data_IF_184627885044
#
_entry.id   IF_184627885044
#
_cell.length_a   1.000
_cell.length_b   1.000
_cell.length_c   1.000
_cell.angle_alpha   90.00
_cell.angle_beta   90.00
_cell.angle_gamma   90.00
#
_symmetry.space_group_name_H-M   'P 1'
#
loop_
_entity.id
_entity.type
_entity.pdbx_description
1 polymer ?
#
# COMPACT_ATOMS: atom_id res chain seq x y z
N UNK A 1 -5.32 -10.34 -26.26
CA UNK A 1 -4.15 -10.51 -25.63
C UNK A 1 -4.95 -9.93 -24.58
N UNK A 2 -4.66 -10.02 -22.91
CA UNK A 2 -5.60 -9.37 -22.11
C UNK A 2 -4.54 -8.33 -21.42
N UNK A 3 -5.17 -7.58 -21.26
CA UNK A 3 -4.17 -6.80 -20.25
C UNK A 3 -3.75 -6.80 -19.38
N UNK A 4 -2.31 -6.80 -18.69
CA UNK A 4 -1.64 -7.50 -17.54
C UNK A 4 -1.31 -6.57 -16.91
N UNK A 5 -1.20 -6.33 -15.59
CA UNK A 5 -0.98 -5.93 -14.27
C UNK A 5 0.05 -6.52 -13.77
N UNK A 6 1.38 -5.98 -13.82
CA UNK A 6 2.54 -6.59 -13.00
C UNK A 6 2.67 -5.96 -11.64
N UNK A 7 2.77 -6.28 -10.71
CA UNK A 7 3.25 -5.96 -9.19
C UNK A 7 5.13 -6.47 -9.49
N UNK A 8 5.63 -5.24 -9.57
CA UNK A 8 6.99 -5.91 -9.44
C UNK A 8 7.69 -5.38 -7.71
N UNK A 9 8.98 -6.40 -8.10
CA UNK A 9 9.86 -5.88 -6.35
C UNK A 9 10.28 -4.36 -6.34
N UNK A 10 10.83 -4.51 -5.23
CA UNK A 10 11.43 -3.25 -4.81
C UNK A 10 12.36 -2.54 -5.51
N UNK A 11 13.34 -3.68 -6.29
CA UNK A 11 14.31 -3.02 -7.47
C UNK A 11 13.93 -2.33 -8.06
N UNK A 12 14.07 -0.60 -8.69
CA UNK A 12 14.12 -0.81 -9.95
C UNK A 12 15.20 -0.71 -10.68
N UNK A 13 16.55 -1.41 -10.38
CA UNK A 13 17.82 -1.47 -11.17
C UNK A 13 17.75 -2.43 -11.96
N UNK A 14 16.87 -3.83 -12.00
CA UNK A 14 16.70 -4.56 -12.43
C UNK A 14 15.94 -4.59 -13.64
N UNK A 15 14.97 -3.61 -13.66
CA UNK A 15 14.27 -3.44 -14.84
C UNK A 15 15.43 -1.61 -15.96
N UNK A 16 16.02 -1.76 -15.99
CA UNK A 16 16.65 -0.53 -16.43
C UNK A 16 17.87 -1.10 -17.30
N UNK A 17 18.01 -2.43 -17.10
CA UNK A 17 18.96 -3.27 -18.02
C UNK A 17 18.67 -4.29 -18.83
N UNK A 18 16.73 -4.61 -18.69
CA UNK A 18 16.39 -5.45 -19.20
C UNK A 18 14.92 -4.75 -20.01
N UNK A 19 14.82 -3.21 -20.45
CA UNK A 19 14.40 -2.92 -20.91
C UNK A 19 14.52 -3.01 -22.67
N UNK A 20 15.93 -3.13 -22.38
CA UNK A 20 16.47 -3.38 -24.29
C UNK A 20 16.02 -4.83 -24.74
N UNK A 21 15.93 -5.94 -23.70
CA UNK A 21 15.95 -7.54 -24.00
C UNK A 21 14.49 -7.83 -23.93
N UNK A 22 13.64 -7.08 -23.40
CA UNK A 22 12.48 -7.18 -23.10
C UNK A 22 11.57 -6.73 -24.71
N UNK A 23 11.92 -5.48 -25.07
CA UNK A 23 11.38 -4.68 -26.57
C UNK A 23 12.39 -5.94 -28.05
N UNK A 24 13.18 -6.21 -27.41
CA UNK A 24 13.73 -7.52 -28.47
C UNK A 24 13.00 -8.51 -28.56
N UNK A 25 13.00 -9.39 -27.01
CA UNK A 25 11.62 -10.07 -27.37
C UNK A 25 10.19 -9.48 -27.68
N UNK A 26 9.78 -8.87 -27.97
CA UNK A 26 8.07 -8.72 -28.29
C UNK A 26 8.45 -7.63 -29.28
N UNK A 27 9.04 -7.74 -30.05
CA UNK A 27 9.03 -6.90 -31.67
C UNK A 27 9.19 -5.23 -31.21
N UNK A 28 9.70 -4.37 -31.24
CA UNK A 28 10.25 -3.13 -31.39
C UNK A 28 9.87 -2.38 -32.49
N UNK A 29 8.02 -1.80 -32.01
CA UNK A 29 8.17 -0.61 -33.13
C UNK A 29 8.16 0.40 -31.66
N UNK A 30 8.36 2.20 -31.99
CA UNK A 30 8.46 3.02 -31.23
C UNK A 30 7.29 3.28 -30.06
N UNK A 31 6.69 2.42 -30.14
CA UNK A 31 5.25 2.58 -29.03
C UNK A 31 5.74 1.58 -27.90
N UNK A 32 5.62 2.30 -26.84
CA UNK A 32 6.01 1.45 -25.37
C UNK A 32 5.02 1.02 -25.24
N UNK A 33 5.49 -0.70 -25.09
CA UNK A 33 5.03 -1.64 -24.57
C UNK A 33 4.45 -1.87 -23.51
N UNK A 34 5.04 -1.34 -22.53
CA UNK A 34 4.46 -1.18 -21.13
C UNK A 34 4.69 0.05 -20.85
N UNK A 35 3.84 0.39 -19.62
CA UNK A 35 3.70 1.63 -18.48
C UNK A 35 4.47 1.21 -16.81
N UNK A 36 5.47 1.81 -16.88
CA UNK A 36 6.31 1.78 -15.05
C UNK A 36 5.84 2.93 -14.48
N UNK A 37 4.82 2.06 -13.50
CA UNK A 37 4.22 3.02 -11.87
C UNK A 37 4.77 2.64 -10.71
N UNK A 38 5.33 3.90 -10.53
CA UNK A 38 6.23 3.81 -9.05
C UNK A 38 6.02 5.45 -8.30
N UNK A 39 6.64 5.00 -6.97
CA UNK A 39 6.55 6.24 -6.59
C UNK A 39 7.12 7.82 -6.86
N UNK A 40 8.02 7.71 -7.72
CA UNK A 40 8.55 8.61 -8.43
C UNK A 40 7.81 9.81 -9.33
N UNK A 41 6.96 8.65 -9.77
CA UNK A 41 5.51 9.45 -10.96
C UNK A 41 4.50 9.92 -10.62
N UNK A 42 4.20 10.39 -9.80
CA UNK A 42 2.98 10.62 -8.94
C UNK A 42 2.36 11.47 -10.25
N UNK A 43 2.55 12.32 -10.87
CA UNK A 43 2.12 13.04 -11.86
C UNK A 43 1.09 12.59 -12.60
N UNK A 44 2.40 11.25 -13.23
CA UNK A 44 1.41 10.43 -13.94
C UNK A 44 0.94 9.18 -13.71
N UNK A 45 0.96 9.16 -12.65
CA UNK A 45 -0.11 7.80 -12.12
C UNK A 45 -1.34 7.76 -12.59
N UNK A 46 -2.23 8.63 -12.03
CA UNK A 46 -3.10 8.67 -13.46
C UNK A 46 -3.49 8.40 -13.87
N UNK A 47 -3.07 9.00 -15.00
CA UNK A 47 -2.73 9.09 -16.68
C UNK A 47 -2.33 7.48 -16.62
N UNK A 48 -1.22 6.45 -16.36
CA UNK A 48 -0.94 5.56 -16.76
C UNK A 48 -1.98 4.27 -16.09
N UNK A 49 -3.14 4.74 -14.79
CA UNK A 49 -4.04 3.81 -14.40
C UNK A 49 -5.21 3.57 -15.17
N UNK A 50 -5.74 5.19 -15.82
CA UNK A 50 -6.46 5.31 -17.04
C UNK A 50 -5.97 4.53 -18.42
N UNK A 51 -4.83 4.36 -18.50
CA UNK A 51 -5.22 3.46 -19.78
C UNK A 51 -4.75 1.99 -19.64
N UNK A 52 -4.53 1.90 -18.35
CA UNK A 52 -4.22 0.09 -17.97
C UNK A 52 -5.22 -0.87 -18.85
N UNK A 53 -6.43 -0.12 -18.75
CA UNK A 53 -8.03 -0.87 -18.47
C UNK A 53 -8.25 -1.19 -20.74
N UNK A 54 -6.95 -0.38 -21.48
CA UNK A 54 -6.70 -0.51 -22.98
C UNK A 54 -6.17 -2.45 -23.58
N UNK A 55 -7.27 -2.63 -24.27
CA UNK A 55 -6.64 -4.17 -24.39
C UNK A 55 -5.08 -3.81 -25.19
N UNK A 56 -4.36 -4.88 -25.00
CA UNK A 56 -3.01 -5.03 -24.76
C UNK A 56 -1.98 -3.89 -24.05
N UNK A 57 -2.24 -3.15 -23.48
CA UNK A 57 -1.64 -2.67 -22.38
C UNK A 57 -1.43 -3.16 -21.33
N UNK A 58 0.32 -3.23 -21.22
CA UNK A 58 0.54 -3.48 -19.90
C UNK A 58 1.14 -2.67 -19.10
N UNK A 59 0.99 -2.67 -17.54
CA UNK A 59 1.69 -1.74 -16.61
C UNK A 59 1.94 -2.93 -15.85
N UNK A 60 3.02 -2.06 -15.27
CA UNK A 60 4.30 -2.93 -13.99
C UNK A 60 4.45 -2.00 -13.42
N UNK A 61 3.86 -2.00 -12.02
CA UNK A 61 3.52 -1.53 -10.52
C UNK A 61 3.95 -1.88 -9.56
N UNK A 62 4.56 -1.29 -8.56
CA UNK A 62 4.72 -1.30 -7.21
C UNK A 62 3.66 -1.66 -6.72
N UNK A 63 3.41 -2.12 -5.16
CA UNK A 63 2.19 -2.25 -4.28
C UNK A 63 1.29 -0.97 -3.79
N UNK A 64 2.06 0.40 -4.40
CA UNK A 64 1.19 1.29 -4.21
C UNK A 64 -0.04 0.96 -5.44
N UNK A 65 -0.34 0.46 -6.34
CA UNK A 65 -0.70 0.43 -7.84
C UNK A 65 -2.34 -0.21 -7.20
N UNK A 66 -1.69 -1.10 -5.95
CA UNK A 66 -3.06 -1.47 -5.10
C UNK A 66 -4.45 -0.25 -4.73
N UNK A 67 -4.45 1.08 -4.70
CA UNK A 67 -5.30 1.79 -3.99
C UNK A 67 -5.48 2.87 -5.11
N UNK A 68 -6.34 4.07 -5.02
CA UNK A 68 -6.87 5.11 -5.91
C UNK A 68 -7.81 4.82 -6.90
N UNK A 69 -7.22 5.54 -7.96
CA UNK A 69 -7.93 5.40 -9.16
C UNK A 69 -8.43 4.01 -9.72
N UNK A 70 -9.82 4.16 -10.16
CA UNK A 70 -10.20 3.04 -10.84
C UNK A 70 -9.94 2.62 -12.32
N UNK A 71 -9.73 0.98 -12.43
CA UNK A 71 -9.33 1.04 -14.11
C UNK A 71 -10.81 1.03 -14.59
N UNK A 72 -10.64 1.29 -15.82
CA UNK A 72 -11.74 1.04 -16.44
C UNK A 72 -11.27 0.15 -17.59
N UNK A 73 -12.34 -0.63 -18.07
CA UNK A 73 -12.00 -1.40 -19.46
C UNK A 73 -12.26 -0.71 -20.83
N UNK A 74 -11.03 -0.61 -21.57
CA UNK A 74 -11.13 0.17 -22.76
C UNK A 74 -10.46 2.03 -22.64
N UNK A 75 -9.99 1.89 -21.46
CA UNK A 75 -9.42 3.04 -20.60
C UNK A 75 -10.30 4.20 -20.17
N UNK A 76 -10.25 5.22 -19.64
CA UNK A 76 -10.86 6.00 -18.82
C UNK A 76 -11.44 7.56 -19.89
N UNK A 77 -12.64 7.64 -20.65
CA UNK A 77 -12.90 8.55 -22.05
C UNK A 77 -12.95 9.89 -21.47
N UNK A 78 -12.97 10.63 -19.91
CA UNK A 78 -13.06 11.88 -19.36
C UNK A 78 -11.13 12.15 -19.46
N UNK A 79 -10.83 11.35 -18.54
CA UNK A 79 -9.04 11.90 -18.64
C UNK A 79 -8.57 11.68 -19.96
N UNK A 80 -8.91 11.04 -21.05
CA UNK A 80 -8.55 11.40 -22.44
C UNK A 80 -8.78 12.31 -23.64
N UNK A 81 -10.05 12.98 -22.85
CA UNK A 81 -10.97 13.73 -23.27
C UNK A 81 -10.15 15.10 -23.04
N UNK A 82 -9.79 15.33 -21.45
CA UNK A 82 -9.08 16.11 -20.70
C UNK A 82 -7.62 16.38 -21.20
N UNK A 83 -7.32 15.07 -21.59
CA UNK A 83 -6.07 15.30 -22.34
C UNK A 83 -5.38 15.29 -23.65
N UNK A 84 -6.26 15.00 -24.26
CA UNK A 84 -6.34 14.98 -26.00
C UNK A 84 -6.81 16.32 -26.74
N UNK A 85 -7.61 17.06 -26.00
CA UNK A 85 -8.35 18.28 -26.21
C UNK A 85 -8.04 19.45 -25.01
N UNK A 86 -7.08 19.30 -24.56
CA UNK A 86 -6.30 20.23 -23.83
C UNK A 86 -5.59 21.76 -24.67
N UNK A 87 -6.25 22.76 -24.54
CA UNK A 87 -6.28 24.31 -24.82
C UNK A 87 -7.66 24.35 -26.41
N UNK A 88 -8.18 22.98 -27.04
CA UNK A 88 -9.32 23.44 -27.60
C UNK A 88 -10.28 24.20 -26.80
N UNK A 89 -11.08 25.63 -27.75
CA UNK A 89 -11.68 26.09 -26.99
C UNK A 89 -13.29 25.03 -27.07
N UNK A 90 -13.84 25.51 -25.81
CA UNK A 90 -15.64 24.53 -25.98
C UNK A 90 -16.23 25.22 -27.05
N UNK A 91 -16.85 24.24 -27.93
CA UNK A 91 -17.81 24.19 -29.06
C UNK A 91 -18.24 23.10 -29.50
N UNK A 92 -18.82 23.16 -30.42
CA UNK A 92 -19.16 21.99 -31.42
C UNK A 92 -18.02 20.78 -32.17
N UNK A 93 -16.79 21.24 -31.97
CA UNK A 93 -15.92 20.25 -32.58
C UNK A 93 -15.16 20.19 -31.89
N UNK A 94 -14.81 20.10 -30.41
CA UNK A 94 -14.56 19.73 -28.96
C UNK A 94 -15.66 18.45 -28.21
N UNK A 95 -16.65 19.14 -28.73
CA UNK A 95 -18.16 17.91 -28.70
C UNK A 95 -17.97 16.54 -29.68
N UNK A 96 -17.84 16.95 -31.21
CA UNK A 96 -17.46 15.80 -31.93
C UNK A 96 -16.50 15.45 -32.00
N UNK A 97 -14.91 15.68 -31.43
CA UNK A 97 -13.97 14.74 -31.04
C UNK A 97 -13.98 14.05 -29.91
N UNK A 98 -14.89 14.41 -28.53
CA UNK A 98 -15.20 14.41 -27.35
C UNK A 98 -15.85 13.07 -27.55
N UNK A 99 -16.84 12.89 -28.58
CA UNK A 99 -18.14 11.87 -28.70
C UNK A 99 -17.23 10.54 -29.41
N UNK A 100 -16.25 11.04 -30.68
CA UNK A 100 -15.53 9.86 -31.55
C UNK A 100 -14.61 9.32 -30.25
N UNK A 101 -13.97 9.58 -28.95
CA UNK A 101 -13.22 8.98 -28.16
C UNK A 101 -14.11 8.58 -27.09
N UNK A 102 -15.22 8.63 -27.03
CA UNK A 102 -16.05 7.71 -25.77
C UNK A 102 -16.42 6.46 -26.74
N UNK A 103 -16.80 6.69 -28.02
CA UNK A 103 -17.18 5.81 -29.15
C UNK A 103 -15.82 4.52 -29.12
N UNK A 104 -14.61 5.39 -29.56
CA UNK A 104 -13.13 4.55 -29.67
C UNK A 104 -13.07 3.69 -28.15
N UNK A 105 -13.26 4.14 -27.04
CA UNK A 105 -13.36 3.45 -25.49
C UNK A 105 -14.40 2.36 -25.39
N UNK A 106 -15.62 3.27 -26.27
CA UNK A 106 -16.68 1.67 -25.87
C UNK A 106 -15.96 0.72 -26.69
N UNK A 107 -15.42 0.91 -27.80
CA UNK A 107 -15.09 -0.10 -28.79
C UNK A 107 -13.62 -0.97 -28.10
N UNK A 108 -12.96 -0.57 -27.57
CA UNK A 108 -11.85 -1.00 -26.62
C UNK A 108 -12.57 -2.04 -25.91
N UNK A 109 -13.33 -1.30 -25.10
CA UNK A 109 -13.82 -2.18 -23.92
C UNK A 109 -14.58 -3.09 -24.05
N UNK A 110 -15.72 -3.32 -25.58
CA UNK A 110 -16.07 -4.37 -26.02
C UNK A 110 -14.61 -5.64 -26.39
N UNK A 111 -13.62 -4.99 -26.91
CA UNK A 111 -12.62 -6.15 -26.71
C UNK A 111 -12.08 -6.10 -25.58
N UNK A 112 -11.84 -5.49 -24.40
CA UNK A 112 -11.24 -5.93 -23.53
C UNK A 112 -11.94 -7.10 -22.67
N UNK A 113 -13.45 -6.87 -23.17
CA UNK A 113 -14.79 -7.82 -22.41
C UNK A 113 -14.26 -9.32 -22.77
N UNK A 114 -13.99 -9.17 -24.57
CA UNK A 114 -14.37 -10.27 -25.63
C UNK A 114 -13.18 -10.70 -24.90
N UNK A 115 -11.91 -10.72 -24.79
CA UNK A 115 -11.26 -11.17 -23.95
C UNK A 115 -10.68 -11.35 -22.72
N UNK A 116 -11.56 -11.42 -21.89
CA UNK A 116 -11.92 -11.69 -20.37
C UNK A 116 -11.69 -10.61 -19.59
N UNK A 117 -11.29 -9.57 -19.49
CA UNK A 117 -11.01 -8.58 -18.70
C UNK A 117 -9.53 -8.35 -18.54
N UNK A 118 -10.11 -7.99 -17.45
CA UNK A 118 -8.37 -7.24 -16.90
C UNK A 118 -7.35 -8.44 -16.22
N UNK A 119 -6.13 -8.89 -16.75
CA UNK A 119 -5.88 -9.76 -15.88
C UNK A 119 -4.12 -8.80 -15.11
N UNK A 120 -4.49 -9.61 -13.49
CA UNK A 120 -3.67 -9.02 -12.55
C UNK A 120 -2.84 -10.06 -12.02
N UNK A 121 -1.33 -10.04 -12.22
CA UNK A 121 -0.65 -10.60 -11.95
C UNK A 121 0.39 -10.55 -10.73
N UNK A 122 0.29 -11.10 -9.61
CA UNK A 122 1.37 -10.98 -9.03
C UNK A 122 2.41 -11.39 -8.58
N UNK A 123 3.73 -11.04 -8.51
CA UNK A 123 4.52 -11.85 -8.57
C UNK A 123 5.44 -12.18 -6.93
N UNK A 124 4.68 -11.49 -6.24
CA UNK A 124 5.08 -11.89 -4.38
C UNK A 124 3.88 -12.17 -4.05
N UNK A 125 3.46 -12.03 -2.81
CA UNK A 125 2.33 -12.45 -1.32
C UNK A 125 3.31 -11.10 -0.99
N UNK A 126 1.80 -10.07 -0.13
CA UNK A 126 2.17 -9.47 0.58
C UNK A 126 2.09 -10.19 2.25
N UNK A 127 2.64 -9.12 2.96
CA UNK A 127 2.30 -9.52 4.30
C UNK A 127 0.90 -9.53 5.33
N UNK A 128 0.05 -9.01 4.04
CA UNK A 128 -1.14 -9.03 4.79
C UNK A 128 -2.32 -9.32 3.56
N UNK A 129 -3.17 -10.42 3.96
CA UNK A 129 -3.96 -11.04 2.84
C UNK A 129 -4.76 -10.16 2.43
N UNK A 130 -5.37 -8.67 3.15
CA UNK A 130 -5.85 -7.60 2.78
C UNK A 130 -5.66 -6.74 1.51
N UNK A 131 -4.24 -6.88 1.50
CA UNK A 131 -3.43 -5.93 0.32
C UNK A 131 -3.53 -7.07 -0.69
N UNK A 132 -3.35 -8.20 -0.49
CA UNK A 132 -3.51 -9.41 -1.69
C UNK A 132 -4.74 -9.28 -2.48
N UNK A 133 -5.90 -9.04 -1.59
CA UNK A 133 -7.25 -9.16 -2.21
C UNK A 133 -7.86 -7.60 -2.86
N UNK A 134 -6.77 -6.71 -2.32
CA UNK A 134 -6.93 -5.04 -2.86
C UNK A 134 -6.84 -5.10 -4.34
N UNK A 135 -5.57 -6.06 -4.07
CA UNK A 135 -4.75 -5.91 -5.37
C UNK A 135 -5.74 -7.20 -6.65
N UNK A 136 -6.05 -8.18 -5.90
CA UNK A 136 -7.02 -9.52 -6.92
C UNK A 136 -8.20 -8.34 -7.50
N UNK A 137 -8.75 -7.70 -6.13
CA UNK A 137 -9.88 -6.99 -6.60
C UNK A 137 -9.87 -5.90 -7.51
N UNK A 138 -8.36 -5.27 -8.10
CA UNK A 138 -8.29 -4.80 -9.52
C UNK A 138 -9.12 -4.85 -10.58
N UNK A 139 -9.25 -6.60 -10.35
CA UNK A 139 -9.47 -7.24 -12.09
C UNK A 139 -10.82 -7.50 -11.30
N UNK A 140 -11.73 -7.34 -12.34
CA UNK A 140 -13.54 -8.06 -12.20
C UNK A 140 -14.16 -6.57 -11.31
N UNK A 141 -13.83 -5.35 -11.42
CA UNK A 141 -14.54 -3.92 -10.91
C UNK A 141 -15.87 -3.88 -11.41
N UNK A 142 -16.85 -3.46 -11.16
CA UNK A 142 -18.22 -3.18 -11.94
C UNK A 142 -18.90 -4.22 -12.33
N UNK A 143 -18.22 -5.23 -11.87
CA UNK A 143 -19.38 -6.49 -12.36
C UNK A 143 -18.68 -7.41 -14.18
N UNK A 144 -17.41 -6.29 -13.78
CA UNK A 144 -16.68 -6.94 -15.34
C UNK A 144 -15.89 -8.21 -15.00
N UNK A 145 -15.71 -9.20 -16.37
CA UNK A 145 -14.60 -10.09 -16.05
C UNK A 145 -13.75 -10.01 -15.57
N UNK A 146 -12.71 -10.64 -15.29
CA UNK A 146 -10.95 -10.73 -14.93
C UNK A 146 -10.46 -11.54 -14.38
N UNK A 147 -9.08 -11.72 -14.63
CA UNK A 147 -8.43 -12.90 -13.85
C UNK A 147 -7.57 -12.07 -12.60
N UNK A 148 -7.27 -13.37 -12.14
CA UNK A 148 -5.52 -13.00 -11.15
C UNK A 148 -5.30 -14.18 -10.61
N UNK A 149 -3.32 -14.13 -10.95
CA UNK A 149 -2.11 -15.15 -10.21
C UNK A 149 -2.01 -14.88 -9.46
N UNK A 150 -0.93 -15.18 -8.84
CA UNK A 150 -0.10 -15.27 -8.14
C UNK A 150 1.81 -16.11 -8.43
N UNK A 151 2.44 -15.68 -9.01
CA UNK A 151 3.86 -16.18 -9.13
C UNK A 151 4.58 -16.19 -8.00
N UNK A 152 5.10 -17.26 -7.29
CA UNK A 152 5.59 -16.84 -5.81
C UNK A 152 6.81 -17.94 -6.06
N UNK A 153 8.26 -17.23 -5.33
CA UNK A 153 9.33 -17.92 -4.99
C UNK A 153 9.04 -18.36 -3.99
N UNK A 154 10.29 -19.63 -3.44
CA UNK A 154 10.19 -20.65 -1.89
C UNK A 154 11.31 -19.40 -1.94
N UNK A 155 11.83 -18.89 -2.72
CA UNK A 155 12.76 -17.55 -1.87
C UNK A 155 12.23 -16.00 -1.48
N UNK A 156 11.16 -15.79 -1.87
CA UNK A 156 10.21 -14.67 -1.10
C UNK A 156 10.27 -14.77 0.19
N UNK A 157 10.45 -13.09 0.85
CA UNK A 157 10.56 -13.12 2.05
C UNK A 157 9.44 -13.59 2.68
N UNK A 158 8.50 -13.66 2.55
CA UNK A 158 7.56 -14.51 3.54
C UNK A 158 7.26 -16.08 3.35
N UNK A 159 8.05 -16.69 2.41
CA UNK A 159 8.58 -17.94 2.52
C UNK A 159 9.64 -18.38 3.52
N UNK A 160 10.90 -17.08 2.95
CA UNK A 160 11.82 -17.06 4.20
C UNK A 160 11.57 -17.21 5.52
N UNK A 161 10.94 -16.53 6.17
CA UNK A 161 10.69 -16.09 7.57
C UNK A 161 9.65 -17.08 7.70
N UNK A 162 9.28 -17.98 7.25
CA UNK A 162 7.76 -19.52 8.11
C UNK A 162 8.43 -20.72 7.69
N UNK A 163 9.50 -20.63 6.79
CA UNK A 163 9.77 -22.13 6.33
C UNK A 163 9.93 -22.83 5.41
N UNK A 164 11.47 -22.10 4.54
CA UNK A 164 11.85 -22.32 3.39
C UNK A 164 12.86 -23.82 3.67
N UNK A 165 13.96 -23.76 4.11
CA UNK A 165 14.37 -24.75 4.40
C UNK A 165 13.86 -26.49 4.82
N UNK A 166 12.99 -26.02 5.32
CA UNK A 166 12.38 -27.69 5.33
C UNK A 166 11.45 -28.13 4.40
N UNK A 167 10.80 -27.07 3.42
CA UNK A 167 9.76 -26.81 1.99
C UNK A 167 10.80 -27.31 0.88
N UNK A 168 11.87 -26.72 1.03
CA UNK A 168 12.79 -27.35 0.17
C UNK A 168 13.33 -28.13 0.04
N UNK A 169 13.83 -29.05 1.37
CA UNK A 169 14.23 -30.15 1.17
C UNK A 169 12.93 -31.10 1.52
N UNK A 170 11.90 -30.67 1.54
CA UNK A 170 10.78 -31.66 1.13
C UNK A 170 10.71 -32.08 -0.19
N UNK A 171 10.30 -30.53 -0.91
CA UNK A 171 10.78 -30.74 -2.98
C UNK A 171 11.59 -31.32 -3.47
N UNK A 172 12.68 -31.26 -2.94
CA UNK A 172 13.90 -32.54 -3.75
C UNK A 172 13.83 -33.40 -3.41
N UNK A 173 13.18 -34.33 -2.09
CA UNK A 173 12.61 -35.62 -2.04
C UNK A 173 11.53 -35.97 -2.86
N UNK A 174 10.83 -35.01 -3.06
CA UNK A 174 9.93 -35.39 -4.23
C UNK A 174 10.10 -35.20 -5.76
N UNK A 175 11.32 -35.02 -6.12
CA UNK A 175 11.98 -35.02 -7.32
C UNK A 175 11.83 -33.79 -7.96
N UNK A 176 11.42 -33.15 -7.82
CA UNK A 176 11.12 -31.80 -8.46
C UNK A 176 12.51 -30.98 -8.70
N UNK A 177 12.61 -30.89 -9.53
CA UNK A 177 13.91 -30.26 -10.44
C UNK A 177 14.09 -28.31 -10.11
N UNK A 178 15.08 -28.01 -10.22
CA UNK A 178 15.04 -26.53 -10.14
C UNK A 178 14.29 -26.06 -11.56
N UNK A 179 13.62 -24.50 -11.33
CA UNK A 179 13.27 -24.35 -12.30
C UNK A 179 11.34 -24.71 -12.55
N UNK A 180 11.27 -26.03 -12.16
CA UNK A 180 9.94 -26.24 -12.42
C UNK A 180 8.96 -25.46 -11.95
N UNK A 181 7.26 -25.15 -12.18
CA UNK A 181 6.43 -24.65 -11.68
C UNK A 181 6.06 -25.51 -10.82
N UNK A 182 5.70 -25.52 -9.48
CA UNK A 182 5.24 -26.46 -8.40
C UNK A 182 3.50 -25.75 -7.99
N UNK A 183 2.97 -26.55 -8.53
CA UNK A 183 1.27 -26.88 -8.69
C UNK A 183 0.78 -27.96 -8.03
N UNK A 184 0.37 -27.25 -6.46
CA UNK A 184 -0.21 -28.39 -5.35
C UNK A 184 -1.01 -27.67 -4.64
N UNK A 185 -2.47 -27.78 -4.22
CA UNK A 185 -3.18 -27.52 -3.13
C UNK A 185 -2.15 -27.37 -2.11
N UNK A 186 -2.03 -28.47 -1.47
CA UNK A 186 -1.04 -27.80 -0.03
C UNK A 186 -0.05 -26.52 0.03
N UNK A 187 1.07 -26.89 -0.90
CA UNK A 187 1.39 -25.22 -1.17
C UNK A 187 0.61 -23.82 -0.81
N UNK A 188 -0.61 -24.10 -1.58
CA UNK A 188 -1.12 -22.69 -1.56
C UNK A 188 -1.44 -22.64 0.50
N UNK A 189 -2.29 -23.70 0.85
CA UNK A 189 -2.32 -23.69 2.15
C UNK A 189 -0.94 -23.34 3.40
N UNK A 190 -0.10 -23.59 2.42
CA UNK A 190 1.64 -23.33 3.41
C UNK A 190 1.68 -21.85 3.37
N UNK A 191 1.45 -21.21 2.31
CA UNK A 191 1.96 -19.63 1.82
C UNK A 191 0.86 -19.30 2.84
N UNK A 192 -0.86 -19.13 3.15
CA UNK A 192 -1.74 -19.11 3.40
C UNK A 192 -1.34 -19.02 5.36
N UNK A 193 -1.15 -20.20 5.60
CA UNK A 193 -0.48 -20.21 6.73
C UNK A 193 0.88 -19.50 7.60
N UNK A 194 1.48 -19.49 6.33
CA UNK A 194 2.80 -18.31 6.54
C UNK A 194 2.07 -16.78 6.56
N UNK A 195 1.31 -16.43 5.65
CA UNK A 195 0.69 -15.03 5.88
C UNK A 195 0.04 -15.09 7.32
N UNK A 196 -1.11 -15.69 7.27
CA UNK A 196 -1.78 -15.72 8.25
C UNK A 196 -0.95 -15.42 10.26
N UNK A 197 0.44 -15.97 9.92
CA UNK A 197 1.79 -16.14 10.94
C UNK A 197 2.37 -14.72 11.42
N UNK A 198 2.83 -13.86 9.90
CA UNK A 198 3.00 -12.48 9.78
C UNK A 198 2.42 -11.39 10.33
N UNK A 199 0.95 -11.66 9.66
CA UNK A 199 -0.44 -11.17 10.22
C UNK A 199 -0.83 -10.64 11.51
N UNK A 200 -0.37 -12.17 11.82
CA UNK A 200 -0.52 -12.01 14.01
C UNK A 200 0.56 -11.59 14.63
N UNK A 201 1.66 -11.61 14.10
CA UNK A 201 2.95 -10.93 14.50
C UNK A 201 2.98 -9.50 14.11
N UNK A 202 2.52 -8.81 13.20
CA UNK A 202 2.52 -7.94 12.84
C UNK A 202 1.31 -7.22 14.29
N UNK A 203 0.34 -7.79 13.99
CA UNK A 203 -0.69 -7.68 14.70
C UNK A 203 -0.84 -7.10 16.10
N UNK A 204 0.34 -7.79 16.72
CA UNK A 204 0.68 -7.89 17.95
C UNK A 204 2.28 -6.65 18.59
N UNK A 205 2.94 -6.82 17.59
CA UNK A 205 3.42 -5.55 17.35
C UNK A 205 2.95 -4.27 17.32
N UNK A 206 1.88 -3.92 16.55
CA UNK A 206 1.06 -2.60 16.73
C UNK A 206 0.33 -2.45 17.99
N UNK A 207 -0.13 -3.17 18.47
CA UNK A 207 -0.94 -3.54 19.76
C UNK A 207 -0.14 -3.35 21.30
N UNK A 208 1.17 -3.43 21.02
CA UNK A 208 2.22 -3.66 21.82
C UNK A 208 2.66 -1.74 21.69
N UNK A 209 3.15 -1.42 20.57
CA UNK A 209 2.94 0.20 20.25
C UNK A 209 1.44 1.08 20.65
N UNK A 210 0.33 0.50 20.64
CA UNK A 210 -0.50 1.32 20.84
C UNK A 210 -0.58 1.00 22.77
N UNK A 211 0.11 0.50 22.96
CA UNK A 211 0.20 0.65 24.95
C UNK A 211 0.88 1.88 25.33
N UNK A 212 1.70 2.14 24.41
CA UNK A 212 2.68 3.56 24.95
C UNK A 212 1.94 4.35 24.38
N UNK A 213 1.13 4.69 23.02
CA UNK A 213 0.64 5.73 22.81
C UNK A 213 -0.70 5.67 23.42
N UNK A 214 -1.44 5.07 24.46
CA UNK A 214 -2.24 5.03 25.30
C UNK A 214 -1.83 6.27 26.31
N UNK A 215 -0.54 5.71 26.65
CA UNK A 215 -0.30 6.36 28.05
C UNK A 215 0.29 7.73 27.67
N UNK A 216 0.70 8.15 26.52
CA UNK A 216 0.74 9.81 25.59
C UNK A 216 -0.36 10.40 25.83
N UNK A 217 -1.69 9.40 25.49
CA UNK A 217 -2.93 10.23 24.65
C UNK A 217 -3.56 10.50 25.80
N UNK A 218 -3.59 9.82 27.22
CA UNK A 218 -4.27 9.74 28.62
C UNK A 218 -3.22 11.26 29.09
N UNK A 219 -2.49 11.29 28.98
CA UNK A 219 -1.48 12.63 29.39
C UNK A 219 -1.35 13.94 28.63
N UNK A 220 -1.67 13.79 27.21
CA UNK A 220 -2.30 14.12 26.34
C UNK A 220 -3.99 15.26 26.76
N UNK A 221 -4.73 14.10 27.36
CA UNK A 221 -5.85 14.51 27.90
C UNK A 221 -5.91 15.37 28.95
N UNK A 222 -5.65 14.72 29.89
CA UNK A 222 -5.24 15.53 31.38
C UNK A 222 -4.54 16.88 31.19
N UNK A 223 -3.38 17.24 30.07
CA UNK A 223 -2.97 18.35 29.82
C UNK A 223 -4.28 19.37 29.54
N UNK A 224 -5.25 19.13 28.23
CA UNK A 224 -6.15 19.53 27.22
C UNK A 224 -7.11 20.01 28.52
N UNK A 225 -7.54 19.08 28.70
CA UNK A 225 -8.69 19.14 30.40
C UNK A 225 -8.32 20.41 31.42
N UNK A 226 -6.81 20.71 31.87
CA UNK A 226 -6.45 21.05 32.35
C UNK A 226 -6.40 22.72 32.16
N UNK A 227 -5.74 22.73 30.73
CA UNK A 227 -6.01 24.09 29.79
C UNK A 227 -7.13 24.30 29.40
N UNK A 228 -8.24 23.52 29.47
CA UNK A 228 -9.35 24.31 29.04
C UNK A 228 -9.98 24.73 30.59
N UNK A 229 -10.04 24.49 31.20
CA UNK A 229 -10.61 24.69 32.83
C UNK A 229 -9.73 26.00 32.74
N UNK A 230 -8.09 26.47 33.05
CA UNK A 230 -7.99 27.61 33.06
C UNK A 230 -7.98 28.48 32.03
N UNK A 231 -8.53 28.07 30.88
CA UNK A 231 -9.37 29.13 29.63
C UNK A 231 -10.81 29.78 29.94
N UNK A 232 -11.15 28.40 30.51
CA UNK A 232 -13.11 29.16 30.54
C UNK A 232 -12.88 29.22 32.02
N UNK A 233 -12.27 29.53 33.09
CA UNK A 233 -12.16 30.05 34.56
C UNK A 233 -12.58 31.22 34.02
N UNK A 234 -13.12 32.73 35.08
CA UNK A 234 -13.37 33.71 35.00
C UNK A 234 -12.14 34.31 36.35
N UNK A 235 -11.91 33.19 37.17
CA UNK A 235 -11.23 33.48 38.28
C UNK A 235 -9.91 32.13 38.35
N UNK A 236 -8.59 32.53 38.00
CA UNK A 236 -7.58 31.57 37.98
C UNK A 236 -6.79 31.65 39.15
N UNK A 237 -6.92 32.01 40.69
CA UNK A 237 -6.54 32.80 41.68
C UNK A 237 -6.58 31.41 42.75
N UNK A 238 -7.39 30.07 42.93
CA UNK A 238 -7.11 29.31 43.77
C UNK A 238 -6.05 28.21 42.84
N UNK A 239 -6.28 28.14 41.04
CA UNK A 239 -5.22 26.93 40.67
C UNK A 239 -4.18 27.42 40.83
N UNK A 240 -3.77 28.71 40.99
CA UNK A 240 -2.75 29.21 41.15
C UNK A 240 -1.93 29.04 42.50
N UNK A 241 -2.60 29.04 43.43
CA UNK A 241 -2.28 28.88 44.87
C UNK A 241 -2.10 27.57 45.21
N UNK A 242 -2.94 26.24 44.53
CA UNK A 242 -2.65 25.32 44.99
C UNK A 242 -1.83 24.09 44.04
N UNK A 243 -1.06 25.44 42.62
CA UNK A 243 0.11 25.01 41.89
C UNK A 243 1.36 25.42 42.74
N UNK A 244 1.45 26.66 43.45
CA UNK A 244 2.28 27.41 44.13
C UNK A 244 2.47 26.00 45.16
N UNK A 245 1.68 25.63 46.17
CA UNK A 245 1.58 24.73 47.34
C UNK A 245 2.62 23.54 46.61
N UNK A 246 1.99 23.38 45.23
CA UNK A 246 2.34 21.48 44.91
C UNK A 246 3.76 21.80 44.44
N UNK A 247 4.13 22.83 44.09
CA UNK A 247 5.67 23.46 43.63
C UNK A 247 6.51 23.34 45.08
N UNK A 248 6.10 24.07 46.66
CA UNK A 248 6.67 24.17 47.55
C UNK A 248 6.70 23.06 47.73
N UNK A 249 5.40 21.71 47.94
CA UNK A 249 5.58 20.79 48.71
C UNK A 249 6.42 19.67 47.57
N UNK A 250 7.21 19.91 46.63
CA UNK A 250 7.83 18.92 45.59
C UNK A 250 9.19 19.11 46.22
N UNK A 251 9.66 20.82 46.37
CA UNK A 251 10.75 21.24 46.84
C UNK A 251 11.13 20.86 48.12
N UNK A 252 10.28 20.57 49.40
CA UNK A 252 10.22 20.23 50.61
C UNK A 252 10.51 18.06 50.45
N UNK A 253 10.08 17.61 49.76
CA UNK A 253 9.98 16.59 49.45
C UNK A 253 11.56 16.09 49.05
N UNK A 254 12.05 17.07 48.46
CA UNK A 254 13.57 16.89 47.27
C UNK A 254 14.62 17.08 48.44
N UNK A 255 14.40 18.38 49.42
CA UNK A 255 15.22 18.32 50.39
C UNK A 255 15.25 17.61 51.82
N UNK A 256 13.88 17.53 51.64
CA UNK A 256 13.71 16.49 53.29
C UNK A 256 12.52 15.38 52.87
N UNK A 257 12.73 14.12 52.11
CA UNK A 257 12.19 13.15 52.08
C UNK A 257 11.43 12.42 53.32
N UNK A 258 10.21 12.42 52.93
CA UNK A 258 9.05 11.23 53.99
C UNK A 258 9.79 10.62 54.98
N UNK A 259 10.82 9.81 54.79
CA UNK A 259 11.69 8.71 55.49
C UNK A 259 13.02 8.81 56.44
N UNK A 260 13.67 9.95 55.49
CA UNK A 260 14.50 10.43 56.10
C UNK A 260 14.54 10.79 57.55
N UNK A 261 15.94 10.52 58.10
CA UNK A 261 16.09 10.98 59.18
C UNK A 261 16.60 12.65 59.16
N UNK A 262 16.26 13.09 60.42
CA UNK A 262 16.33 14.63 60.66
C UNK A 262 18.18 15.28 60.18
N UNK A 263 18.88 14.21 60.71
CA UNK A 263 20.48 14.10 59.81
C UNK A 263 20.84 14.09 58.40
N UNK A 264 19.67 14.04 57.51
CA UNK A 264 19.65 13.82 56.12
C UNK A 264 18.93 14.81 55.81
N UNK A 265 18.16 15.65 56.30
CA UNK A 265 17.67 16.77 55.73
C UNK A 265 18.91 17.57 54.80
N UNK A 266 18.66 17.91 53.92
CA UNK A 266 19.13 19.13 53.43
C UNK A 266 18.44 20.22 53.51
N UNK A 267 18.72 21.14 54.71
CA UNK A 267 18.12 22.16 54.93
C UNK A 267 18.35 23.47 54.43
N UNK A 268 19.36 23.57 54.27
CA UNK A 268 20.41 24.57 53.08
C UNK A 268 20.47 24.63 51.50
N UNK A 269 19.81 23.74 51.00
CA UNK A 269 19.37 23.76 49.59
C UNK A 269 17.76 24.34 49.33
#
# INVERSE_FOLDING_TARGET
RSTLLHTLFPYPTLFRSDTDAFQALYGGTDERVFAVLNARYHEQEAYIVAQAGVPGAITIATNMAGRGTDIQLGGNPEMRIAHELEGVEEGPEREAKAAEIRAEVARLKEKALAAGGLYVMGTERHESRRIDNQLRGRSGRQGDPGRSKFFLSLQDDLMRIFGSERLDGMLRKLGLKEGEAIVHPWINKAVEKAQAKVEARNFDARKHLLKFDNVMNDQRKVVFEQRQQIMRADDVSDTLKDMRHGFIDDIVREHIPEKAFAEQWDVDG
#
